data_IF_469555244181
#
_entry.id   IF_469555244181
#
_cell.length_a   1.000
_cell.length_b   1.000
_cell.length_c   1.000
_cell.angle_alpha   90.00
_cell.angle_beta   90.00
_cell.angle_gamma   90.00
#
_symmetry.space_group_name_H-M   'P 1'
#
loop_
_entity.id
_entity.type
_entity.pdbx_description
1 polymer ?
#
# COMPACT_ATOMS: atom_id res chain seq x y z
N UNK A 1 6.53 22.21 6.92
CA UNK A 1 6.68 20.89 6.31
C UNK A 1 5.68 20.06 5.51
N UNK A 2 4.42 20.51 5.84
CA UNK A 2 3.42 20.25 4.91
C UNK A 2 3.13 20.70 3.23
N UNK A 3 4.00 21.90 3.38
CA UNK A 3 3.67 22.17 1.71
C UNK A 3 4.21 21.68 0.70
N UNK A 4 5.74 21.34 1.26
CA UNK A 4 6.73 20.99 0.52
C UNK A 4 6.38 19.28 -0.11
N UNK A 5 5.99 18.74 0.64
CA UNK A 5 5.53 17.03 0.48
C UNK A 5 3.94 16.97 -0.43
N UNK A 6 3.30 17.79 -0.18
CA UNK A 6 1.65 18.04 -0.66
C UNK A 6 2.15 18.34 -2.43
N UNK A 7 2.92 19.50 -2.39
CA UNK A 7 3.78 19.80 -3.94
C UNK A 7 4.84 18.73 -4.30
N UNK A 8 5.42 18.10 -3.59
CA UNK A 8 6.02 16.75 -4.49
C UNK A 8 4.92 15.75 -4.43
N UNK A 9 4.30 15.51 -4.23
CA UNK A 9 2.95 14.34 -4.68
C UNK A 9 2.41 15.07 -5.46
N UNK A 10 1.87 16.05 -5.35
CA UNK A 10 1.18 17.07 -7.06
C UNK A 10 1.94 16.96 -8.10
N UNK A 11 3.97 17.00 -7.99
CA UNK A 11 4.66 17.00 -9.04
C UNK A 11 4.94 15.76 -9.26
N UNK A 12 4.81 14.69 -8.55
CA UNK A 12 4.66 13.03 -8.61
C UNK A 12 3.93 12.42 -9.62
N UNK A 13 2.71 13.23 -9.51
CA UNK A 13 1.85 12.61 -9.74
C UNK A 13 0.89 13.15 -11.34
N UNK A 14 2.23 14.35 -11.32
CA UNK A 14 1.70 15.19 -12.61
C UNK A 14 2.98 14.93 -13.72
N UNK A 15 4.07 14.31 -13.16
CA UNK A 15 5.48 13.51 -14.17
C UNK A 15 4.86 12.32 -14.29
N UNK A 16 3.67 11.79 -13.31
CA UNK A 16 3.21 10.18 -13.82
C UNK A 16 2.14 10.35 -15.29
N UNK A 17 0.93 11.75 -14.88
CA UNK A 17 0.54 12.46 -15.96
C UNK A 17 0.92 13.20 -17.02
N UNK A 18 2.39 13.06 -17.51
CA UNK A 18 3.42 14.31 -18.26
C UNK A 18 3.57 13.39 -19.62
N UNK A 19 3.44 12.06 -20.11
CA UNK A 19 3.54 11.18 -20.93
C UNK A 19 2.12 11.29 -21.97
N UNK A 20 2.56 11.62 -22.87
CA UNK A 20 1.72 11.79 -24.30
C UNK A 20 0.96 9.89 -24.42
N UNK A 21 -0.46 10.26 -24.61
CA UNK A 21 -1.29 9.81 -25.25
C UNK A 21 -1.91 8.75 -24.93
N UNK A 22 -2.09 8.22 -23.28
CA UNK A 22 -2.84 6.90 -23.02
C UNK A 22 -3.36 7.38 -21.46
N UNK A 23 -5.30 7.18 -21.60
CA UNK A 23 -5.70 7.39 -20.23
C UNK A 23 -5.04 6.75 -19.09
N UNK A 24 -5.00 8.40 -18.04
CA UNK A 24 -4.51 7.80 -16.39
C UNK A 24 -4.27 6.67 -16.06
N UNK A 25 -3.24 5.96 -16.30
CA UNK A 25 -2.55 4.87 -15.81
C UNK A 25 -2.03 5.07 -14.04
N UNK A 26 -3.46 4.72 -13.34
CA UNK A 26 -3.27 4.93 -11.83
C UNK A 26 -2.34 3.47 -11.61
N UNK A 27 -1.73 3.55 -10.73
CA UNK A 27 -0.84 2.13 -10.53
C UNK A 27 -1.59 1.18 -9.90
N UNK A 28 -1.91 0.10 -10.46
CA UNK A 28 -2.33 -0.79 -10.32
C UNK A 28 -1.06 -2.26 -9.38
N UNK A 29 -1.57 -2.85 -8.10
CA UNK A 29 -0.51 -3.22 -7.61
C UNK A 29 -1.32 -4.83 -7.56
N UNK A 30 -0.77 -6.04 -7.34
CA UNK A 30 -1.04 -7.00 -6.54
C UNK A 30 -0.48 -7.54 -5.62
N UNK A 31 -0.64 -7.23 -4.18
CA UNK A 31 -1.05 -8.12 -2.82
C UNK A 31 -0.99 -9.52 -3.09
N UNK A 32 0.67 -9.97 -3.12
CA UNK A 32 0.73 -11.37 -3.11
C UNK A 32 1.20 -11.86 -1.91
N UNK A 33 1.03 -13.01 -1.17
CA UNK A 33 1.83 -14.36 -0.70
C UNK A 33 2.04 -15.20 -1.15
N UNK A 34 3.52 -15.42 -1.42
CA UNK A 34 4.13 -16.22 -2.88
C UNK A 34 3.39 -16.06 -4.31
N UNK A 35 3.25 -16.78 -4.49
CA UNK A 35 1.97 -16.52 -5.51
C UNK A 35 0.66 -17.09 -5.31
N UNK A 36 0.40 -16.73 -4.56
CA UNK A 36 -1.09 -16.73 -3.77
C UNK A 36 -1.47 -15.20 -4.19
N UNK A 37 -2.73 -14.76 -4.32
CA UNK A 37 -3.43 -13.90 -4.92
C UNK A 37 -4.23 -13.36 -3.53
N UNK A 38 -3.72 -12.19 -2.49
CA UNK A 38 -4.18 -11.52 -1.30
C UNK A 38 -5.27 -10.85 -2.22
N UNK A 39 -4.94 -9.55 -2.90
CA UNK A 39 -5.87 -8.89 -3.25
C UNK A 39 -5.17 -8.07 -4.37
N UNK A 40 -6.10 -6.81 -5.09
CA UNK A 40 -5.40 -5.99 -5.65
C UNK A 40 -5.65 -4.48 -5.01
N UNK A 41 -4.58 -3.75 -5.68
CA UNK A 41 -5.00 -2.17 -4.88
C UNK A 41 -4.96 -1.49 -6.32
N UNK A 42 -5.88 -0.74 -6.21
CA UNK A 42 -5.96 0.02 -7.72
C UNK A 42 -5.66 1.73 -6.90
N UNK A 43 -4.47 2.53 -6.58
CA UNK A 43 -4.20 4.09 -6.79
C UNK A 43 -5.04 5.08 -7.19
N UNK A 44 -6.02 6.04 -6.31
CA UNK A 44 -6.57 6.66 -7.04
C UNK A 44 -6.58 8.20 -6.35
N UNK A 45 -5.57 8.14 -5.42
CA UNK A 45 -5.04 9.91 -5.19
C UNK A 45 -3.72 9.33 -4.06
N UNK A 46 -3.72 10.85 -3.42
CA UNK A 46 -2.27 10.27 -2.21
C UNK A 46 -2.99 11.82 -1.22
N UNK A 47 -2.89 11.21 -0.49
CA UNK A 47 -3.11 12.15 1.08
C UNK A 47 -1.71 11.65 2.13
N UNK A 48 -0.48 12.84 1.61
CA UNK A 48 0.96 12.83 1.95
C UNK A 48 0.94 11.96 3.42
N UNK A 49 1.51 11.33 3.95
CA UNK A 49 2.66 10.70 3.13
C UNK A 49 2.30 9.40 2.33
N UNK A 50 0.98 8.82 2.19
CA UNK A 50 0.35 8.08 1.57
C UNK A 50 -0.29 8.46 0.39
N UNK A 51 0.02 7.39 -0.51
CA UNK A 51 -0.87 6.88 -2.01
C UNK A 51 -2.12 6.35 -1.47
N UNK A 52 -3.28 6.69 -1.61
CA UNK A 52 -4.75 6.31 -1.45
C UNK A 52 -5.28 5.50 -2.58
N UNK A 53 -6.05 3.55 -2.21
CA UNK A 53 -6.02 2.88 -3.08
C UNK A 53 -7.09 2.58 -3.17
N UNK A 54 -7.96 1.63 -3.31
CA UNK A 54 -9.04 0.87 -3.76
C UNK A 54 -8.11 -0.44 -3.55
N UNK A 55 -9.29 -1.48 -2.50
CA UNK A 55 -8.65 -2.02 -2.18
C UNK A 55 -9.84 -3.52 -2.65
N UNK A 56 -9.57 -4.51 -3.26
CA UNK A 56 -10.39 -5.42 -3.79
C UNK A 56 -9.99 -7.31 -3.48
N UNK A 57 -10.45 -7.50 -2.54
CA UNK A 57 -9.97 -8.67 -1.84
C UNK A 57 -9.62 -9.63 -2.63
N UNK A 58 -8.77 -10.84 -3.10
CA UNK A 58 -8.50 -12.15 -3.87
C UNK A 58 -8.81 -13.03 -2.83
N UNK A 59 -8.37 -14.34 -3.67
CA UNK A 59 -8.42 -15.84 -2.85
C UNK A 59 -7.95 -15.78 -1.89
N UNK A 60 -6.66 -15.07 -1.26
CA UNK A 60 -5.58 -14.79 -0.07
C UNK A 60 -6.14 -14.13 0.53
N UNK A 61 -7.22 -13.20 0.56
CA UNK A 61 -7.30 -12.21 2.08
C UNK A 61 -8.18 -13.13 2.92
N UNK A 62 -8.97 -13.81 2.84
CA UNK A 62 -9.68 -13.98 4.43
C UNK A 62 -8.57 -14.87 5.58
N UNK A 63 -7.49 -15.68 4.96
CA UNK A 63 -6.06 -16.00 5.70
C UNK A 63 -5.36 -14.52 6.28
N UNK A 64 -5.22 -13.53 6.00
CA UNK A 64 -4.46 -12.62 6.40
C UNK A 64 -5.41 -11.40 6.70
N UNK A 65 -6.70 -11.61 6.51
CA UNK A 65 -7.22 -10.56 6.92
C UNK A 65 -7.77 -10.00 8.64
N UNK A 66 -7.75 -11.00 9.37
CA UNK A 66 -7.27 -10.83 10.45
C UNK A 66 -6.02 -9.80 11.21
N UNK A 67 -5.10 -10.15 10.35
CA UNK A 67 -3.80 -9.55 10.77
C UNK A 67 -3.81 -7.90 10.04
N UNK A 68 -4.28 -7.52 9.19
CA UNK A 68 -4.59 -6.52 8.16
C UNK A 68 -5.87 -5.80 9.49
N UNK A 69 -6.65 -6.47 9.77
CA UNK A 69 -7.94 -5.27 10.49
C UNK A 69 -7.06 -5.33 11.76
N UNK A 70 -6.20 -5.79 12.68
CA UNK A 70 -5.59 -5.73 13.93
C UNK A 70 -4.38 -4.50 13.46
N UNK A 71 -3.54 -4.35 12.39
CA UNK A 71 -3.12 -3.29 12.41
C UNK A 71 -3.92 -2.29 12.43
N UNK A 72 -4.76 -2.32 11.39
CA UNK A 72 -6.02 -1.38 11.07
C UNK A 72 -6.71 -0.21 12.06
N UNK A 73 -6.50 -1.40 13.87
CA UNK A 73 -6.88 -0.70 14.98
C UNK A 73 -6.05 -0.13 15.54
N UNK A 74 -4.58 -0.11 14.87
CA UNK A 74 -3.37 0.89 15.15
C UNK A 74 -4.01 2.33 15.43
N UNK A 75 -4.09 3.31 16.60
CA UNK A 75 -4.07 4.36 16.52
C UNK A 75 -3.22 5.13 18.04
N UNK A 76 -2.99 6.29 17.92
CA UNK A 76 -2.55 6.97 19.25
C UNK A 76 -1.12 6.92 19.23
N UNK A 77 -0.50 7.66 20.03
CA UNK A 77 0.91 7.99 20.15
C UNK A 77 1.73 6.11 20.72
N UNK A 78 2.33 6.12 19.80
CA UNK A 78 3.51 4.56 20.59
C UNK A 78 4.82 5.29 20.41
N UNK A 79 5.37 5.49 21.61
CA UNK A 79 6.87 6.29 21.78
C UNK A 79 7.89 5.80 21.45
N UNK A 80 7.66 4.19 21.76
CA UNK A 80 8.90 2.99 22.03
C UNK A 80 8.40 2.12 20.74
N UNK A 81 7.53 2.75 19.96
CA UNK A 81 7.07 1.53 18.40
C UNK A 81 6.73 0.01 19.12
N UNK A 82 6.55 -0.45 19.90
CA UNK A 82 6.76 -1.92 20.49
C UNK A 82 5.20 -2.40 20.04
N UNK A 83 3.49 -1.31 20.23
CA UNK A 83 2.72 -1.93 19.42
C UNK A 83 2.47 -2.04 17.95
N UNK A 84 2.93 -0.93 17.23
CA UNK A 84 3.80 -0.94 16.25
C UNK A 84 4.23 -2.02 15.34
N UNK A 85 5.40 -2.61 16.19
CA UNK A 85 5.94 -3.75 15.96
C UNK A 85 5.26 -5.04 16.07
N UNK A 86 4.50 -5.33 17.43
CA UNK A 86 3.62 -6.48 17.65
C UNK A 86 2.40 -6.62 16.48
N UNK A 87 1.67 -5.88 15.94
CA UNK A 87 1.01 -5.49 14.82
C UNK A 87 1.40 -5.93 13.39
N UNK A 88 2.77 -5.64 12.82
CA UNK A 88 3.30 -5.01 11.75
C UNK A 88 3.84 -6.74 11.98
N UNK A 89 4.96 -7.59 12.95
CA UNK A 89 5.39 -8.76 12.64
C UNK A 89 4.68 -9.82 12.30
N UNK A 90 3.08 -10.20 12.60
CA UNK A 90 2.58 -11.04 12.18
C UNK A 90 2.52 -11.19 10.17
N UNK A 91 2.39 -9.88 9.60
CA UNK A 91 2.34 -9.60 8.35
C UNK A 91 3.72 -9.47 8.09
N UNK A 92 4.89 -9.07 8.46
CA UNK A 92 5.91 -9.39 7.98
C UNK A 92 6.67 -11.12 7.75
N UNK A 93 6.70 -11.91 8.74
CA UNK A 93 6.45 -13.19 8.78
C UNK A 93 5.58 -13.74 7.48
N UNK A 94 4.48 -13.17 7.35
CA UNK A 94 3.61 -14.02 5.77
C UNK A 94 4.77 -13.23 4.62
N UNK A 95 5.78 -12.51 4.53
CA UNK A 95 6.58 -12.78 3.26
C UNK A 95 5.70 -11.79 2.26
N UNK A 96 4.38 -10.86 2.40
CA UNK A 96 4.01 -10.67 1.21
C UNK A 96 4.30 -8.79 0.33
N UNK A 97 3.96 -9.28 -0.60
CA UNK A 97 4.76 -8.31 -1.62
C UNK A 97 3.95 -7.90 -2.51
N UNK A 98 4.29 -6.61 -3.12
CA UNK A 98 3.27 -5.95 -3.81
C UNK A 98 4.22 -6.01 -5.13
N UNK A 99 3.12 -6.24 -6.18
CA UNK A 99 3.51 -6.18 -7.87
C UNK A 99 3.11 -5.90 -8.38
N UNK A 100 3.38 -4.81 -9.39
CA UNK A 100 2.97 -3.79 -10.49
C UNK A 100 2.20 -4.57 -11.29
N UNK A 101 0.95 -4.83 -12.00
CA UNK A 101 0.25 -5.37 -12.35
C UNK A 101 0.72 -5.01 -14.08
N UNK A 102 1.13 -4.03 -13.68
CA UNK A 102 2.24 -4.01 -15.61
C UNK A 102 3.04 -4.53 -15.72
N UNK A 103 3.98 -4.99 -14.66
CA UNK A 103 5.14 -5.46 -14.56
C UNK A 103 6.40 -4.81 -15.09
N UNK A 104 6.29 -3.01 -14.98
CA UNK A 104 7.03 -2.40 -15.61
C UNK A 104 8.08 -1.98 -14.25
N UNK A 105 7.74 -2.36 -12.88
CA UNK A 105 8.48 -2.27 -11.63
C UNK A 105 8.66 -3.54 -10.80
N UNK A 106 9.84 -3.36 -9.79
CA UNK A 106 10.39 -4.73 -9.26
C UNK A 106 9.12 -4.73 -8.10
N UNK A 107 8.79 -5.74 -7.93
CA UNK A 107 7.73 -6.08 -6.41
C UNK A 107 8.69 -5.71 -5.14
N UNK A 108 8.01 -5.01 -4.63
CA UNK A 108 7.95 -4.41 -3.17
C UNK A 108 7.73 -5.28 -1.44
N UNK A 109 8.20 -5.06 -1.10
CA UNK A 109 8.31 -6.54 0.35
C UNK A 109 7.78 -5.49 1.39
N UNK A 110 6.22 -6.12 1.91
CA UNK A 110 5.83 -5.70 2.82
C UNK A 110 6.54 -5.08 4.17
N UNK A 111 7.01 -4.17 4.65
CA UNK A 111 7.53 -3.68 5.63
C UNK A 111 9.10 -3.60 6.08
N UNK A 112 9.15 -3.78 4.64
CA UNK A 112 11.01 -3.36 4.21
C UNK A 112 11.04 -2.35 3.41
N UNK A 113 10.46 -2.65 1.71
CA UNK A 113 10.37 -1.89 1.03
C UNK A 113 9.28 -0.99 0.81
N UNK A 114 8.26 -1.09 1.03
CA UNK A 114 6.89 -0.68 1.61
C UNK A 114 5.98 -0.75 3.19
N UNK A 115 4.83 -0.18 2.99
CA UNK A 115 3.78 -0.21 4.08
C UNK A 115 2.60 -0.21 3.19
N UNK A 116 1.44 -1.25 3.38
CA UNK A 116 0.19 -1.44 3.32
C UNK A 116 -0.87 -1.01 4.45
N UNK A 117 -1.41 -0.45 4.45
CA UNK A 117 -2.36 -0.84 5.61
C UNK A 117 -4.26 -0.45 4.77
N UNK A 118 -4.75 -1.61 4.92
CA UNK A 118 -6.35 -1.98 4.56
C UNK A 118 -7.62 -1.55 5.32
N UNK A 119 -8.64 -0.89 5.08
CA UNK A 119 -9.76 -0.23 5.79
C UNK A 119 -10.52 -0.81 5.28
N UNK A 120 -11.73 -1.89 4.70
CA UNK A 120 -12.40 -2.42 4.51
C UNK A 120 -11.77 -2.55 2.91
N UNK A 121 -12.89 -1.29 1.73
CA UNK A 121 -12.11 -1.67 0.65
C UNK A 121 -11.70 -0.26 0.40
N UNK A 122 -10.70 0.34 1.62
CA UNK A 122 -9.65 1.63 0.94
C UNK A 122 -8.35 1.10 1.60
N UNK A 123 -7.24 1.65 1.10
CA UNK A 123 -6.12 1.32 0.83
C UNK A 123 -5.53 2.67 1.51
N UNK A 124 -4.13 2.50 2.07
CA UNK A 124 -3.11 3.59 2.03
C UNK A 124 -1.78 2.98 1.83
N UNK A 125 -1.19 3.31 0.81
CA UNK A 125 0.40 3.02 0.87
C UNK A 125 1.37 4.03 1.18
N UNK A 126 2.71 3.60 1.23
CA UNK A 126 4.04 4.64 1.25
C UNK A 126 4.72 3.16 0.81
N UNK A 127 5.89 3.93 -0.18
CA UNK A 127 6.77 3.22 -0.66
C UNK A 127 7.59 4.50 -1.30
#
# INVERSE_FOLDING_TARGET
MKRLARELCAAMMRIRLGGGGRGHQMTRWQLLQGDVLVGELSEYGCDQPFFLARFTPGPGWESVRPSFEALATYRGPDPDGLRFVALAKPLQDLGLTLAPVDGQQTPLQLFKDCMVRIYGAEARLRY
#
